data_IF_468465047885
#
_entry.id   IF_468465047885
#
_cell.length_a   1.000
_cell.length_b   1.000
_cell.length_c   1.000
_cell.angle_alpha   90.00
_cell.angle_beta   90.00
_cell.angle_gamma   90.00
#
_symmetry.space_group_name_H-M   'P 1'
#
loop_
_entity.id
_entity.type
_entity.pdbx_description
1 polymer ?
#
# COMPACT_ATOMS: atom_id res chain seq x y z
N UNK A 1 -14.32 48.84 -65.83
CA UNK A 1 -13.73 48.73 -64.17
C UNK A 1 -14.76 48.40 -63.29
N UNK A 2 -14.09 46.98 -62.40
CA UNK A 2 -15.38 46.33 -61.88
C UNK A 2 -14.70 45.43 -60.91
N UNK A 3 -13.38 45.33 -60.06
CA UNK A 3 -13.11 44.46 -59.47
C UNK A 3 -13.05 42.55 -59.74
N UNK A 4 -12.25 41.86 -59.60
CA UNK A 4 -12.30 40.65 -59.14
C UNK A 4 -11.95 40.70 -57.65
N UNK A 5 -12.65 40.08 -57.07
CA UNK A 5 -12.88 40.10 -55.37
C UNK A 5 -12.73 38.49 -55.25
N UNK A 6 -11.16 37.78 -55.14
CA UNK A 6 -10.04 36.66 -54.61
C UNK A 6 -11.21 36.78 -53.69
N UNK A 7 -11.84 35.41 -53.39
CA UNK A 7 -12.26 34.39 -52.15
C UNK A 7 -10.70 33.99 -51.37
N UNK A 8 -10.33 34.69 -50.07
CA UNK A 8 -9.32 34.50 -48.99
C UNK A 8 -9.26 32.67 -49.09
N UNK A 9 -8.37 32.23 -49.37
CA UNK A 9 -8.04 31.27 -49.39
C UNK A 9 -7.68 30.58 -47.69
N UNK A 10 -8.05 29.11 -47.89
CA UNK A 10 -8.83 28.42 -46.46
C UNK A 10 -8.11 29.14 -45.26
N UNK A 11 -9.03 29.17 -43.92
CA UNK A 11 -8.62 29.34 -43.46
C UNK A 11 -7.76 28.22 -42.59
N UNK A 12 -6.49 28.42 -42.14
CA UNK A 12 -5.55 27.03 -41.77
C UNK A 12 -6.43 26.36 -40.29
N UNK A 13 -7.42 25.76 -39.91
CA UNK A 13 -8.10 25.23 -39.08
C UNK A 13 -7.46 25.04 -38.36
N UNK A 14 -6.52 26.29 -36.91
CA UNK A 14 -5.74 25.49 -35.91
C UNK A 14 -6.06 24.56 -35.51
N UNK A 15 -5.70 23.45 -35.37
CA UNK A 15 -6.38 22.29 -34.81
C UNK A 15 -6.29 22.54 -32.93
N UNK A 16 -6.87 22.59 -32.47
CA UNK A 16 -7.05 23.04 -31.26
C UNK A 16 -6.16 21.90 -30.49
N UNK A 17 -5.14 21.83 -29.70
CA UNK A 17 -4.41 20.83 -29.05
C UNK A 17 -4.78 20.70 -27.29
N UNK A 18 -5.37 20.14 -27.22
CA UNK A 18 -5.71 20.34 -25.36
C UNK A 18 -3.84 19.79 -24.64
N UNK A 19 -4.12 20.74 -24.13
CA UNK A 19 -3.04 20.54 -22.28
C UNK A 19 -2.57 19.21 -22.54
N UNK A 20 -3.49 18.29 -22.17
CA UNK A 20 -3.23 16.95 -22.23
C UNK A 20 -2.44 16.24 -23.12
N UNK A 21 -2.99 16.82 -24.63
CA UNK A 21 -2.40 15.86 -25.38
C UNK A 21 -0.61 16.52 -25.74
N UNK A 22 -0.68 17.89 -25.49
CA UNK A 22 0.77 18.35 -25.11
C UNK A 22 1.38 17.51 -24.43
N UNK A 23 0.97 17.57 -23.40
CA UNK A 23 1.62 17.20 -21.96
C UNK A 23 1.79 15.44 -22.29
N UNK A 24 1.14 15.20 -22.87
CA UNK A 24 1.45 13.21 -23.54
C UNK A 24 2.37 13.33 -24.65
N UNK A 25 2.55 14.06 -25.62
CA UNK A 25 3.38 14.50 -26.48
C UNK A 25 4.86 14.23 -25.91
N UNK A 26 5.05 15.47 -25.12
CA UNK A 26 6.63 15.57 -24.41
C UNK A 26 6.79 14.78 -23.67
N UNK A 27 6.04 13.94 -22.79
CA UNK A 27 6.52 12.67 -22.07
C UNK A 27 6.69 11.55 -22.88
N UNK A 28 6.18 11.26 -24.04
CA UNK A 28 6.80 10.46 -25.13
C UNK A 28 8.00 10.78 -25.56
N UNK A 29 8.21 12.22 -26.13
CA UNK A 29 9.54 12.15 -26.35
C UNK A 29 10.49 11.91 -25.33
N UNK A 30 10.82 12.72 -24.49
CA UNK A 30 11.29 12.18 -23.28
C UNK A 30 11.62 10.82 -23.13
N UNK A 31 10.43 10.13 -22.77
CA UNK A 31 10.84 8.64 -22.53
C UNK A 31 11.86 7.71 -24.02
N UNK A 32 11.20 8.42 -25.28
CA UNK A 32 11.59 7.20 -26.43
C UNK A 32 13.34 8.08 -26.66
N UNK A 33 13.54 9.30 -26.14
CA UNK A 33 14.52 10.01 -26.40
C UNK A 33 15.83 9.39 -25.46
N UNK A 34 14.88 9.26 -24.05
CA UNK A 34 16.20 8.55 -23.06
C UNK A 34 16.56 6.87 -23.36
N UNK A 35 15.67 6.38 -23.95
CA UNK A 35 16.01 5.24 -24.12
C UNK A 35 17.29 5.00 -25.22
N UNK A 36 16.73 6.21 -26.42
CA UNK A 36 17.70 5.93 -27.49
C UNK A 36 19.32 6.39 -27.09
N UNK A 37 19.41 7.43 -26.24
CA UNK A 37 20.49 7.34 -25.28
C UNK A 37 21.08 6.90 -24.71
N UNK A 38 20.36 5.22 -23.88
CA UNK A 38 20.67 4.41 -23.26
C UNK A 38 21.05 3.55 -23.95
N UNK A 39 20.25 3.33 -25.56
CA UNK A 39 20.86 1.75 -26.13
C UNK A 39 22.27 2.60 -27.08
N UNK A 40 22.25 4.28 -27.71
CA UNK A 40 23.72 4.73 -27.70
C UNK A 40 24.86 4.16 -26.97
N UNK A 41 24.25 4.63 -25.86
CA UNK A 41 25.43 4.11 -24.76
C UNK A 41 26.45 2.71 -24.32
N UNK A 42 24.85 1.79 -24.70
CA UNK A 42 25.21 0.48 -24.69
C UNK A 42 25.77 -0.34 -25.89
N UNK A 43 25.60 0.34 -27.68
CA UNK A 43 26.15 0.02 -28.93
C UNK A 43 27.44 0.70 -28.99
N UNK A 44 27.62 1.22 -28.27
CA UNK A 44 29.28 2.40 -28.51
C UNK A 44 29.10 3.30 -29.55
N UNK A 45 28.23 3.11 -30.67
CA UNK A 45 28.10 3.66 -32.24
C UNK A 45 26.86 4.13 -32.34
N UNK A 46 26.91 5.33 -32.87
CA UNK A 46 25.87 6.39 -33.64
C UNK A 46 25.05 5.67 -34.78
N UNK A 47 24.07 6.10 -35.26
CA UNK A 47 23.01 5.27 -36.25
C UNK A 47 23.76 5.21 -37.36
N UNK A 48 24.26 4.27 -38.22
CA UNK A 48 25.04 3.96 -39.75
C UNK A 48 26.48 5.29 -39.64
N UNK A 49 26.75 4.72 -38.06
CA UNK A 49 28.31 5.01 -37.99
C UNK A 49 28.92 3.52 -38.06
N UNK A 50 30.55 4.62 -38.64
CA UNK A 50 31.40 3.29 -38.54
C UNK A 50 32.23 2.92 -37.36
N UNK A 51 32.13 1.99 -36.80
CA UNK A 51 33.01 2.04 -35.59
C UNK A 51 33.53 0.56 -35.00
N UNK A 52 34.84 0.66 -34.79
CA UNK A 52 35.33 -0.75 -34.36
C UNK A 52 34.75 -1.09 -32.84
N UNK A 53 34.57 0.20 -31.97
CA UNK A 53 34.52 -0.15 -30.56
C UNK A 53 32.80 -0.65 -30.60
N UNK A 54 32.39 -1.19 -31.58
CA UNK A 54 30.73 -0.96 -31.76
C UNK A 54 30.40 -2.72 -30.41
N UNK A 55 29.38 -2.62 -29.93
CA UNK A 55 29.11 -3.63 -29.12
C UNK A 55 27.54 -4.72 -29.41
N UNK A 56 27.15 -3.89 -31.10
CA UNK A 56 25.80 -4.76 -31.24
C UNK A 56 25.40 -4.14 -32.50
N UNK A 57 24.23 -4.10 -33.13
CA UNK A 57 23.86 -4.05 -34.15
C UNK A 57 22.08 -3.51 -33.53
N UNK A 58 21.42 -2.23 -34.33
CA UNK A 58 20.17 -2.04 -34.09
C UNK A 58 19.71 -2.69 -35.14
N UNK A 59 18.17 -3.19 -34.91
CA UNK A 59 17.39 -4.38 -35.39
C UNK A 59 15.74 -3.95 -35.57
N UNK A 60 15.65 -2.74 -36.05
CA UNK A 60 14.39 -1.93 -35.87
C UNK A 60 13.95 -1.08 -34.55
N UNK A 61 12.59 -0.81 -34.72
CA UNK A 61 11.44 -0.44 -33.70
C UNK A 61 10.46 -1.66 -32.87
N UNK A 62 10.16 -1.71 -31.77
CA UNK A 62 8.84 -2.08 -31.67
C UNK A 62 7.51 -0.86 -30.83
N UNK A 63 6.35 -0.76 -30.99
CA UNK A 63 5.42 -0.13 -30.46
C UNK A 63 5.31 -0.71 -29.23
N UNK A 64 5.03 -0.27 -28.06
CA UNK A 64 5.11 -0.44 -26.66
C UNK A 64 3.95 0.83 -25.93
N UNK A 65 2.54 0.33 -25.59
CA UNK A 65 2.12 1.47 -24.25
C UNK A 65 2.33 1.60 -22.89
N UNK A 66 2.95 2.26 -22.58
CA UNK A 66 3.56 2.34 -21.35
C UNK A 66 2.08 3.85 -20.57
N UNK A 67 1.60 2.96 -19.34
CA UNK A 67 0.96 3.86 -18.50
C UNK A 67 1.24 4.92 -17.02
N UNK A 68 1.17 6.08 -17.70
CA UNK A 68 1.61 6.80 -16.61
C UNK A 68 0.39 7.76 -15.48
N UNK A 69 1.24 8.39 -14.78
CA UNK A 69 0.23 9.58 -14.06
C UNK A 69 -0.92 10.25 -15.23
N UNK A 70 -0.18 10.48 -16.24
CA UNK A 70 -0.85 11.82 -17.16
C UNK A 70 -1.75 10.36 -18.13
N UNK A 71 -1.64 9.14 -18.11
CA UNK A 71 -2.31 8.30 -18.47
C UNK A 71 -1.24 7.37 -19.53
N UNK A 72 -2.28 6.44 -20.63
CA UNK A 72 -1.59 5.92 -21.77
C UNK A 72 -0.86 6.90 -22.95
N UNK A 73 0.58 6.33 -23.06
CA UNK A 73 1.66 7.01 -23.91
C UNK A 73 1.98 5.29 -25.10
N UNK A 74 1.53 5.98 -25.76
CA UNK A 74 2.19 4.83 -26.85
C UNK A 74 3.64 5.59 -27.53
N UNK A 75 4.65 4.33 -27.62
CA UNK A 75 5.89 4.44 -27.31
C UNK A 75 6.55 3.43 -28.66
N UNK A 76 7.45 4.28 -29.53
CA UNK A 76 8.40 3.68 -29.87
C UNK A 76 9.44 3.37 -29.80
N UNK A 77 10.02 2.00 -29.18
CA UNK A 77 11.44 1.78 -29.09
C UNK A 77 12.22 1.35 -29.52
N UNK A 78 13.35 1.26 -29.73
CA UNK A 78 14.23 0.84 -30.21
C UNK A 78 14.67 -1.08 -30.30
N UNK A 79 15.25 -1.57 -31.19
CA UNK A 79 15.43 -2.99 -30.26
C UNK A 79 17.59 -2.81 -30.90
N UNK A 80 17.89 -3.66 -30.45
CA UNK A 80 19.26 -4.12 -31.17
C UNK A 80 19.67 -5.50 -30.26
N UNK A 81 20.54 -6.18 -31.08
CA UNK A 81 21.51 -7.33 -30.93
C UNK A 81 22.69 -6.53 -30.57
N UNK A 82 22.88 -7.41 -28.82
CA UNK A 82 23.91 -7.34 -28.34
C UNK A 82 25.24 -8.37 -28.97
N UNK A 83 26.47 -8.09 -29.03
CA UNK A 83 27.17 -9.30 -29.07
C UNK A 83 27.94 -9.86 -27.85
N UNK A 84 27.62 -11.05 -27.78
CA UNK A 84 27.99 -11.73 -26.30
C UNK A 84 29.09 -12.77 -26.53
N UNK A 85 29.88 -13.47 -26.04
CA UNK A 85 30.91 -14.05 -25.82
C UNK A 85 29.90 -15.61 -26.15
N UNK A 86 28.66 -15.45 -25.59
CA UNK A 86 27.60 -16.77 -25.30
C UNK A 86 26.72 -16.51 -26.34
N UNK A 87 26.72 -15.93 -27.82
CA UNK A 87 26.13 -15.67 -28.85
C UNK A 87 25.12 -14.50 -28.83
N UNK A 88 24.97 -13.77 -29.52
CA UNK A 88 24.68 -12.67 -29.92
C UNK A 88 22.77 -12.76 -28.67
N UNK A 89 22.71 -11.41 -28.56
CA UNK A 89 21.61 -11.88 -27.37
C UNK A 89 20.22 -10.48 -27.96
N UNK A 90 19.10 -10.20 -27.49
CA UNK A 90 18.36 -8.85 -27.56
C UNK A 90 18.55 -8.08 -26.58
N UNK A 91 19.21 -6.84 -26.86
CA UNK A 91 19.25 -6.00 -25.64
C UNK A 91 17.39 -5.67 -24.92
N UNK A 92 18.15 -5.05 -23.78
CA UNK A 92 16.60 -5.02 -22.62
C UNK A 92 17.42 -3.34 -22.02
N UNK A 93 16.59 -2.42 -22.31
CA UNK A 93 16.67 -1.44 -21.59
C UNK A 93 16.51 -1.77 -19.91
N UNK A 94 17.22 -0.82 -19.60
CA UNK A 94 17.17 -0.73 -17.94
C UNK A 94 16.26 0.54 -17.32
N UNK A 95 16.00 1.54 -18.59
CA UNK A 95 14.81 2.57 -18.34
C UNK A 95 13.41 2.02 -18.23
N UNK A 96 13.23 1.15 -19.20
CA UNK A 96 11.92 0.77 -19.37
C UNK A 96 11.90 -1.06 -19.42
N UNK A 97 12.44 -1.87 -18.42
CA UNK A 97 12.24 -2.85 -18.54
C UNK A 97 11.91 -3.15 -19.35
N UNK A 98 12.01 -4.55 -19.56
CA UNK A 98 10.54 -5.93 -20.60
C UNK A 98 8.88 -6.11 -19.72
N UNK A 99 8.46 -6.42 -20.75
CA UNK A 99 6.99 -6.54 -19.65
C UNK A 99 6.40 -5.25 -18.52
N UNK A 100 7.50 -4.21 -18.56
CA UNK A 100 6.78 -3.23 -17.79
C UNK A 100 5.52 -2.29 -18.70
N UNK A 101 4.40 -2.52 -18.27
CA UNK A 101 3.01 -1.41 -19.28
C UNK A 101 2.63 -0.38 -17.99
N UNK A 102 3.10 -0.53 -16.60
CA UNK A 102 2.78 0.77 -15.62
C UNK A 102 4.13 1.61 -15.25
N UNK A 103 4.36 2.78 -15.05
CA UNK A 103 4.81 3.52 -14.27
C UNK A 103 4.63 3.36 -12.55
N UNK A 104 5.75 3.31 -12.06
CA UNK A 104 5.93 3.17 -10.05
C UNK A 104 3.99 3.88 -10.00
N UNK A 105 4.15 4.94 -9.95
CA UNK A 105 3.58 6.08 -9.46
C UNK A 105 1.84 5.14 -9.64
N UNK A 106 1.71 5.10 -10.64
CA UNK A 106 0.29 4.41 -10.88
C UNK A 106 0.33 2.72 -10.38
N UNK A 107 0.98 2.26 -10.14
CA UNK A 107 0.73 1.00 -8.81
C UNK A 107 0.63 1.39 -7.63
N UNK A 108 1.35 2.76 -7.19
CA UNK A 108 1.43 3.54 -6.15
C UNK A 108 -0.25 3.75 -5.46
N UNK A 109 -0.50 4.75 -6.45
CA UNK A 109 -2.37 4.70 -6.38
C UNK A 109 -2.48 4.35 -6.37
N UNK A 110 -3.03 2.90 -7.64
CA UNK A 110 -3.94 1.65 -7.18
C UNK A 110 -3.77 1.20 -5.52
N UNK A 111 -2.62 1.12 -4.61
CA UNK A 111 -2.17 0.37 -3.91
C UNK A 111 -2.74 1.15 -2.61
N UNK A 112 -2.67 2.88 -2.63
CA UNK A 112 -3.26 3.50 -1.64
C UNK A 112 -4.46 3.97 -1.64
N UNK A 113 -5.12 3.90 -3.22
CA UNK A 113 -6.69 3.63 -3.05
C UNK A 113 -7.42 2.24 -2.45
N UNK A 114 -6.41 0.85 -2.75
CA UNK A 114 -6.79 -0.03 -1.39
C UNK A 114 -6.80 0.07 -0.68
N UNK A 115 -5.74 0.83 0.00
CA UNK A 115 -5.73 1.04 1.59
C UNK A 115 -6.91 2.54 2.15
N UNK A 116 -7.10 2.80 1.28
CA UNK A 116 -8.66 3.73 1.78
C UNK A 116 -10.20 2.79 1.70
N UNK A 117 -9.73 1.66 1.37
CA UNK A 117 -10.95 0.95 1.85
C UNK A 117 -11.38 1.06 0.23
N UNK A 118 -10.74 1.27 -0.77
CA UNK A 118 -11.32 0.85 -2.26
C UNK A 118 -11.06 -0.75 -2.66
N UNK A 119 -12.10 -1.37 -3.15
CA UNK A 119 -12.31 -2.75 -3.31
C UNK A 119 -11.91 -2.92 -4.67
N UNK A 120 -11.31 -3.77 -5.27
CA UNK A 120 -10.94 -3.98 -6.58
C UNK A 120 -11.85 -3.51 -8.25
N UNK A 121 -13.10 -3.42 -7.83
CA UNK A 121 -14.39 -2.84 -8.58
C UNK A 121 -14.23 -1.72 -8.25
N UNK A 122 -14.23 -0.72 -7.28
CA UNK A 122 -14.33 0.29 -7.30
C UNK A 122 -13.12 1.03 -7.78
N UNK A 123 -12.30 0.72 -7.64
CA UNK A 123 -11.04 0.79 -8.50
C UNK A 123 -11.06 1.38 -9.73
N UNK A 124 -11.06 0.03 -9.97
CA UNK A 124 -10.97 -0.26 -11.55
C UNK A 124 -12.25 0.81 -11.93
N UNK A 125 -13.34 0.92 -11.45
CA UNK A 125 -13.85 1.79 -11.88
C UNK A 125 -13.76 3.41 -12.11
N UNK A 126 -13.38 4.05 -11.17
CA UNK A 126 -12.97 5.30 -10.43
C UNK A 126 -11.32 5.58 -11.65
N UNK A 127 -10.42 4.70 -12.08
CA UNK A 127 -9.27 4.93 -12.65
C UNK A 127 -10.13 4.36 -14.22
N UNK A 128 -10.91 3.80 -14.28
CA UNK A 128 -11.45 3.93 -15.96
C UNK A 128 -11.15 4.87 -16.74
N UNK A 129 -11.66 6.11 -16.79
CA UNK A 129 -11.42 7.33 -17.05
C UNK A 129 -10.37 8.24 -17.30
N UNK A 130 -9.08 7.50 -16.32
CA UNK A 130 -7.47 8.28 -16.62
C UNK A 130 -7.15 6.74 -17.35
N UNK A 131 -7.48 5.40 -17.59
CA UNK A 131 -6.53 4.47 -18.04
C UNK A 131 -7.33 4.01 -19.19
N UNK A 132 -8.18 5.00 -20.19
CA UNK A 132 -8.82 4.31 -21.42
C UNK A 132 -7.74 3.75 -22.29
N UNK A 133 -7.07 3.78 -22.56
CA UNK A 133 -6.79 2.55 -23.62
C UNK A 133 -5.64 1.36 -23.01
N UNK A 134 -5.25 1.19 -21.44
CA UNK A 134 -4.81 0.57 -20.80
C UNK A 134 -5.50 0.13 -19.23
N UNK A 135 -7.11 -0.45 -19.50
CA UNK A 135 -7.88 -0.30 -18.24
C UNK A 135 -6.95 -1.76 -17.09
N UNK A 136 -7.48 -1.29 -16.15
CA UNK A 136 -6.64 -2.37 -15.25
C UNK A 136 -8.03 -3.33 -14.92
N UNK A 137 -6.99 -4.79 -14.55
CA UNK A 137 -7.94 -5.89 -14.62
C UNK A 137 -8.15 -6.01 -13.34
N UNK A 138 -9.02 -7.27 -13.25
CA UNK A 138 -9.22 -7.34 -11.49
C UNK A 138 -7.76 -7.94 -11.17
N UNK A 139 -7.29 -8.74 -11.56
CA UNK A 139 -5.57 -9.36 -11.30
C UNK A 139 -4.55 -9.02 -11.49
N UNK A 140 -4.27 -7.68 -12.09
CA UNK A 140 -3.73 -6.90 -12.55
C UNK A 140 -3.66 -5.47 -10.80
N UNK A 141 -5.00 -5.38 -10.49
CA UNK A 141 -5.05 -4.80 -8.96
C UNK A 141 -4.52 -5.97 -7.97
N UNK A 142 -4.76 -7.03 -7.57
CA UNK A 142 -5.02 -8.14 -6.64
C UNK A 142 -3.36 -8.44 -7.02
N UNK A 143 -2.64 -8.33 -8.26
CA UNK A 143 -0.98 -8.17 -8.16
C UNK A 143 -0.50 -6.87 -7.28
N UNK A 144 -0.76 -5.59 -7.78
CA UNK A 144 -0.15 -4.68 -7.28
C UNK A 144 -0.45 -5.01 -5.29
N UNK A 145 -1.37 -5.07 -4.56
CA UNK A 145 -2.13 -5.39 -3.78
C UNK A 145 -1.11 -6.38 -3.32
N UNK A 146 -0.52 -7.33 -3.92
CA UNK A 146 -0.01 -8.12 -3.37
C UNK A 146 1.26 -7.94 -3.09
N UNK A 147 2.00 -6.60 -3.44
CA UNK A 147 2.96 -6.21 -3.55
C UNK A 147 3.24 -5.71 -1.70
N UNK A 148 2.35 -5.29 -1.50
CA UNK A 148 2.20 -4.96 0.34
C UNK A 148 2.40 -6.39 1.26
N UNK A 149 2.11 -7.23 1.02
CA UNK A 149 2.81 -8.44 1.54
C UNK A 149 3.93 -8.68 2.36
N UNK A 150 4.71 -7.83 1.54
CA UNK A 150 6.34 -7.49 1.63
C UNK A 150 7.01 -6.46 2.90
N UNK A 151 5.73 -5.31 2.74
CA UNK A 151 5.84 -4.43 3.61
C UNK A 151 4.93 -4.75 5.07
N UNK A 152 3.65 -5.56 5.07
CA UNK A 152 3.11 -6.28 6.14
C UNK A 152 3.94 -6.87 7.33
N UNK A 153 4.75 -7.90 6.40
CA UNK A 153 5.68 -8.92 7.16
C UNK A 153 6.85 -7.72 7.61
N UNK A 154 7.76 -7.13 6.91
CA UNK A 154 8.93 -6.17 7.52
C UNK A 154 7.92 -5.20 8.28
N UNK A 155 6.88 -4.91 8.54
CA UNK A 155 6.28 -4.05 9.81
C UNK A 155 6.11 -4.97 10.68
N UNK A 156 5.50 -6.49 10.58
CA UNK A 156 5.09 -7.14 11.50
C UNK A 156 6.37 -7.64 12.29
N UNK A 157 7.59 -8.22 11.60
CA UNK A 157 8.64 -8.17 12.26
C UNK A 157 9.55 -7.03 12.59
N UNK A 158 9.24 -6.36 12.50
CA UNK A 158 10.70 -4.84 12.87
C UNK A 158 10.42 -5.19 14.02
N UNK A 159 11.84 -4.33 14.69
CA UNK A 159 12.48 -4.14 15.65
C UNK A 159 11.77 -3.36 16.70
N UNK A 160 11.41 -3.47 18.01
CA UNK A 160 10.28 -2.55 18.75
C UNK A 160 11.56 -2.10 20.21
N UNK A 161 12.92 -2.00 20.35
CA UNK A 161 13.84 -1.75 21.36
C UNK A 161 13.84 -0.45 20.85
N UNK A 162 13.49 0.34 20.43
CA UNK A 162 14.11 1.73 20.50
C UNK A 162 12.35 2.68 21.14
N UNK A 163 11.74 1.76 21.16
CA UNK A 163 9.84 2.47 21.27
C UNK A 163 9.89 2.02 23.10
N UNK A 164 9.51 3.39 23.48
CA UNK A 164 9.35 3.39 25.22
C UNK A 164 7.96 3.29 25.03
N UNK A 165 7.70 2.44 25.38
CA UNK A 165 6.06 1.89 24.94
C UNK A 165 5.58 2.39 26.88
N UNK A 166 4.96 2.99 27.21
CA UNK A 166 4.73 3.00 28.78
C UNK A 166 3.10 2.25 29.29
N UNK A 167 2.23 2.30 28.24
CA UNK A 167 1.01 1.14 28.26
C UNK A 167 0.62 0.69 27.19
N UNK A 168 0.32 -0.64 27.05
CA UNK A 168 -0.34 -1.34 25.98
C UNK A 168 -1.79 -1.98 26.16
N UNK A 169 -2.41 -1.07 25.06
CA UNK A 169 -3.91 -1.79 25.09
C UNK A 169 -3.62 -3.41 24.07
N UNK A 170 -4.24 -4.52 24.54
CA UNK A 170 -4.69 -5.67 24.34
C UNK A 170 -6.00 -6.12 23.52
N UNK A 171 -6.01 -5.95 22.53
CA UNK A 171 -7.71 -6.57 21.87
C UNK A 171 -7.66 -7.78 20.79
N UNK A 172 -8.88 -8.24 20.86
CA UNK A 172 -9.11 -9.07 19.87
C UNK A 172 -10.12 -8.52 18.68
N UNK A 173 -10.10 -8.52 17.44
CA UNK A 173 -11.45 -8.68 16.93
C UNK A 173 -11.43 -9.67 15.90
N UNK A 174 -12.72 -10.13 14.78
CA UNK A 174 -12.58 -10.78 13.98
C UNK A 174 -12.67 -10.64 12.46
N UNK A 175 -12.10 -11.30 12.13
CA UNK A 175 -12.04 -10.58 10.39
C UNK A 175 -13.34 -12.42 9.85
N UNK A 176 -14.04 -12.02 8.83
CA UNK A 176 -15.01 -12.44 7.92
C UNK A 176 -14.26 -13.06 6.74
N UNK A 177 -13.16 -14.13 6.81
CA UNK A 177 -12.30 -14.63 5.81
C UNK A 177 -12.98 -16.29 4.77
N UNK A 178 -12.73 -16.36 3.97
CA UNK A 178 -13.32 -17.28 2.96
C UNK A 178 -11.95 -18.65 2.89
N UNK A 179 -12.12 -19.30 4.06
CA UNK A 179 -10.97 -20.71 3.86
C UNK A 179 -11.46 -22.04 3.64
N UNK A 180 -11.62 -22.63 3.09
CA UNK A 180 -11.55 -24.12 2.59
C UNK A 180 -13.13 -24.17 1.34
N UNK A 181 -13.79 -23.11 0.95
CA UNK A 181 -14.52 -22.95 0.56
C UNK A 181 -16.06 -22.27 1.17
N UNK A 182 -15.54 -22.12 2.98
CA UNK A 182 -16.72 -21.51 3.83
C UNK A 182 -16.25 -20.18 4.21
N UNK A 183 -17.09 -19.24 4.69
CA UNK A 183 -16.23 -18.09 5.04
C UNK A 183 -16.69 -18.23 6.50
N UNK A 184 -15.40 -17.84 7.52
CA UNK A 184 -15.40 -18.40 8.93
C UNK A 184 -14.75 -17.06 9.63
N UNK A 185 -15.23 -17.13 10.62
CA UNK A 185 -14.59 -15.89 11.49
C UNK A 185 -13.45 -16.30 12.36
N UNK A 186 -12.18 -15.40 12.37
CA UNK A 186 -11.18 -15.65 12.31
C UNK A 186 -10.58 -14.57 13.21
N UNK A 187 -10.02 -14.93 14.74
CA UNK A 187 -9.55 -13.60 14.99
C UNK A 187 -8.46 -13.28 14.93
N UNK A 188 -7.94 -12.18 15.13
CA UNK A 188 -7.08 -11.30 14.53
C UNK A 188 -6.82 -10.87 16.49
N UNK A 189 -5.83 -10.70 16.58
CA UNK A 189 -5.03 -9.86 18.13
C UNK A 189 -4.20 -8.62 17.67
N UNK A 190 -4.50 -7.98 18.30
CA UNK A 190 -3.84 -6.33 18.21
C UNK A 190 -3.24 -5.94 19.45
N UNK A 191 -2.12 -5.08 19.39
CA UNK A 191 -1.46 -4.62 20.27
C UNK A 191 -1.39 -3.34 19.94
N UNK A 192 -1.83 -2.51 20.70
CA UNK A 192 -1.42 -0.79 20.66
C UNK A 192 -0.28 -0.21 21.99
N UNK A 193 0.58 0.37 21.64
CA UNK A 193 1.04 1.13 22.62
C UNK A 193 1.27 2.60 22.96
N UNK A 194 1.26 2.75 23.49
CA UNK A 194 1.35 4.60 24.28
C UNK A 194 2.70 4.77 24.56
N UNK A 195 3.12 5.97 23.69
CA UNK A 195 4.62 6.08 23.82
C UNK A 195 4.41 7.19 25.11
N UNK A 196 5.45 7.71 25.75
CA UNK A 196 5.20 8.74 26.70
C UNK A 196 4.96 9.84 26.60
N UNK A 197 4.84 10.64 25.33
CA UNK A 197 4.47 11.47 24.67
C UNK A 197 2.68 11.66 24.20
N UNK A 198 2.45 10.09 24.59
CA UNK A 198 1.16 10.12 24.51
C UNK A 198 0.83 9.35 23.06
N UNK A 199 1.60 10.04 22.09
CA UNK A 199 1.43 8.94 20.74
C UNK A 199 1.26 7.60 20.99
N UNK A 200 0.25 6.91 19.99
CA UNK A 200 -0.21 5.66 19.64
C UNK A 200 0.68 5.10 18.85
N UNK A 201 1.22 3.70 18.97
CA UNK A 201 1.96 3.35 17.96
C UNK A 201 1.23 1.46 18.38
N UNK A 202 0.83 1.75 16.70
CA UNK A 202 0.62 0.08 16.44
C UNK A 202 1.77 -1.13 16.47
N UNK A 203 1.42 -2.49 17.58
CA UNK A 203 2.64 -3.16 17.73
C UNK A 203 2.40 -4.35 17.03
N UNK A 204 1.48 -4.86 17.11
CA UNK A 204 0.94 -6.33 16.13
C UNK A 204 -0.28 -6.21 15.87
N UNK A 205 -0.33 -7.03 15.20
CA UNK A 205 -1.77 -7.39 14.36
C UNK A 205 -1.42 -8.95 13.99
N UNK A 206 -2.04 -10.34 14.68
CA UNK A 206 -1.90 -11.55 14.88
C UNK A 206 -3.13 -11.89 14.27
N UNK A 207 -2.93 -12.84 13.21
CA UNK A 207 -4.06 -13.52 12.50
C UNK A 207 -4.06 -15.30 13.60
N UNK A 208 -4.98 -15.50 14.69
CA UNK A 208 -5.02 -16.58 15.35
C UNK A 208 -6.15 -17.14 15.06
N UNK A 209 -5.70 -18.63 15.18
CA UNK A 209 -6.79 -19.93 15.22
C UNK A 209 -7.71 -19.77 16.51
N UNK A 210 -7.57 -18.56 17.54
CA UNK A 210 -8.55 -18.47 18.47
C UNK A 210 -7.91 -17.45 19.65
N UNK A 211 -8.55 -17.17 20.54
CA UNK A 211 -7.70 -16.08 21.52
C UNK A 211 -7.84 -17.16 22.96
N UNK A 212 -6.85 -18.12 22.52
CA UNK A 212 -6.81 -18.88 23.98
C UNK A 212 -5.71 -18.38 24.20
N UNK A 213 -5.18 -18.81 25.88
CA UNK A 213 -3.87 -18.50 26.52
C UNK A 213 -2.57 -18.93 25.71
N UNK A 214 -2.67 -19.26 24.80
CA UNK A 214 -1.11 -20.15 23.97
C UNK A 214 -0.86 -18.92 22.77
N UNK A 215 -2.33 -18.74 22.30
CA UNK A 215 -2.42 -17.55 21.29
C UNK A 215 -2.07 -16.30 21.70
N UNK A 216 -2.46 -15.74 22.53
CA UNK A 216 -1.59 -14.90 23.45
C UNK A 216 -0.70 -14.44 23.78
N UNK A 217 -0.48 -15.39 24.28
CA UNK A 217 1.11 -15.85 25.12
C UNK A 217 1.96 -15.88 23.82
N UNK A 218 1.70 -16.38 22.81
CA UNK A 218 2.61 -15.88 21.40
C UNK A 218 2.75 -15.09 20.69
N UNK A 219 1.60 -14.32 20.88
CA UNK A 219 1.73 -12.92 20.63
C UNK A 219 2.50 -11.73 21.42
N UNK A 220 2.31 -12.15 22.86
CA UNK A 220 3.12 -11.24 23.42
C UNK A 220 4.85 -11.69 24.13
N UNK A 221 4.94 -13.35 23.91
CA UNK A 221 6.25 -13.52 23.43
C UNK A 221 6.99 -12.78 21.97
N UNK A 222 6.59 -12.41 21.12
CA UNK A 222 6.68 -12.37 19.71
C UNK A 222 7.59 -10.89 20.13
N UNK A 223 6.59 -10.18 20.97
CA UNK A 223 6.22 -8.45 21.25
C UNK A 223 7.76 -8.46 21.70
N UNK A 224 8.12 -9.56 22.98
CA UNK A 224 9.52 -9.07 23.82
C UNK A 224 10.48 -9.34 22.91
N UNK A 225 10.39 -10.72 21.90
CA UNK A 225 11.50 -11.13 20.84
C UNK A 225 12.14 -10.00 20.34
N UNK A 226 10.74 -9.22 19.62
CA UNK A 226 10.90 -8.26 19.12
C UNK A 226 11.71 -6.92 19.44
N UNK A 227 12.14 -7.20 21.02
CA UNK A 227 12.71 -5.72 22.09
C UNK A 227 11.49 -4.92 22.52
N UNK A 228 10.59 -5.18 22.37
CA UNK A 228 9.54 -4.23 23.29
C UNK A 228 9.96 -4.46 24.92
N UNK A 229 10.22 -3.67 25.29
CA UNK A 229 10.13 -3.68 27.00
C UNK A 229 9.50 -3.74 27.43
N UNK A 230 9.29 -4.29 29.01
CA UNK A 230 8.07 -4.34 29.82
C UNK A 230 6.94 -3.05 30.08
N UNK A 231 5.66 -2.93 29.85
CA UNK A 231 5.06 -1.77 29.97
C UNK A 231 4.61 -1.61 31.36
N UNK A 232 4.61 -0.32 31.75
CA UNK A 232 4.16 -0.04 32.85
C UNK A 232 2.47 -0.60 33.13
N UNK A 233 1.52 -0.54 32.53
CA UNK A 233 0.13 -1.15 32.26
C UNK A 233 -0.20 -2.04 31.26
N UNK A 234 -0.68 -3.00 31.29
CA UNK A 234 -1.30 -3.55 29.80
C UNK A 234 -2.88 -3.08 30.23
N UNK A 235 -4.03 -2.54 29.48
CA UNK A 235 -5.05 -2.54 29.19
C UNK A 235 -6.13 -3.09 28.58
N UNK A 236 -6.95 -5.03 28.87
CA UNK A 236 -7.41 -5.43 28.55
C UNK A 236 -8.45 -5.68 28.48
N UNK A 237 -9.56 -6.51 27.90
CA UNK A 237 -10.55 -6.73 28.32
C UNK A 237 -11.30 -7.47 29.29
N UNK A 238 -10.67 -8.04 29.85
CA UNK A 238 -10.86 -9.15 30.94
C UNK A 238 -10.78 -10.78 30.22
N UNK A 239 -10.57 -11.41 29.05
CA UNK A 239 -9.90 -12.52 28.99
C UNK A 239 -8.96 -12.96 29.69
N UNK A 240 -9.41 -14.33 30.48
CA UNK A 240 -8.73 -14.82 31.14
C UNK A 240 -7.20 -15.82 30.80
N UNK A 241 -7.17 -15.91 29.57
CA UNK A 241 -5.98 -16.38 29.11
C UNK A 241 -4.94 -15.55 28.75
N UNK A 242 -5.48 -13.52 28.40
CA UNK A 242 -5.04 -13.06 28.07
C UNK A 242 -4.30 -12.59 29.16
N UNK A 243 -5.25 -12.22 30.11
CA UNK A 243 -4.45 -11.89 31.90
C UNK A 243 -3.16 -12.53 32.29
N UNK A 244 -3.19 -14.28 32.17
CA UNK A 244 -2.59 -15.02 32.48
C UNK A 244 -1.04 -14.86 31.31
N UNK A 245 -1.40 -14.53 30.27
CA UNK A 245 -0.29 -14.27 29.22
C UNK A 245 0.61 -13.39 29.72
N UNK A 246 -0.31 -12.14 30.26
CA UNK A 246 0.40 -10.90 30.34
C UNK A 246 1.07 -11.41 31.80
N UNK A 247 1.04 -11.75 32.86
CA UNK A 247 1.50 -11.90 33.85
C UNK A 247 2.67 -12.95 33.72
N UNK A 248 2.44 -14.05 32.90
CA UNK A 248 3.83 -14.69 32.51
C UNK A 248 4.81 -14.11 31.62
N UNK A 249 4.48 -13.33 31.07
CA UNK A 249 5.46 -12.33 29.71
C UNK A 249 5.73 -11.18 30.63
N UNK A 250 5.31 -10.59 31.11
CA UNK A 250 5.42 -9.41 31.90
C UNK A 250 5.07 -9.00 33.17
N UNK A 251 5.89 -9.67 34.06
CA UNK A 251 5.45 -10.00 35.63
C UNK A 251 5.13 -8.86 36.63
N UNK A 252 6.00 -7.41 36.25
CA UNK A 252 5.65 -6.68 36.61
C UNK A 252 5.02 -5.42 36.11
N UNK A 253 4.16 -5.88 35.01
CA UNK A 253 3.43 -4.80 34.45
C UNK A 253 1.90 -4.93 35.31
N UNK A 254 1.09 -3.84 35.32
CA UNK A 254 0.04 -3.62 35.75
C UNK A 254 -0.93 -4.57 34.94
N UNK A 255 -1.98 -4.59 35.44
CA UNK A 255 -2.99 -5.26 34.42
C UNK A 255 -4.72 -4.82 35.02
N UNK A 256 -4.85 -3.37 33.63
CA UNK A 256 -6.23 -2.86 34.21
C UNK A 256 -7.20 -3.55 32.86
N UNK A 257 -8.43 -3.63 33.67
CA UNK A 257 -9.62 -3.86 32.56
C UNK A 257 -10.01 -2.39 32.04
N UNK A 258 -10.31 -2.58 30.43
CA UNK A 258 -10.39 -1.66 30.00
C UNK A 258 -12.09 -0.89 30.25
N UNK A 259 -11.95 -0.11 30.59
CA UNK A 259 -12.62 0.87 30.61
C UNK A 259 -14.14 1.07 29.78
N UNK A 260 -13.76 1.24 28.59
CA UNK A 260 -14.53 1.29 27.29
C UNK A 260 -15.53 -0.25 26.88
N UNK A 261 -14.19 -1.35 27.07
CA UNK A 261 -15.37 -2.57 27.21
C UNK A 261 -16.08 -3.22 28.60
N UNK A 262 -15.90 -2.41 29.53
CA UNK A 262 -16.80 -2.40 30.48
C UNK A 262 -18.10 -1.71 30.64
N UNK A 263 -17.91 -0.71 29.45
CA UNK A 263 -18.75 0.07 29.68
C UNK A 263 -20.02 -0.19 28.42
N UNK A 264 -19.05 -0.63 27.57
CA UNK A 264 -19.93 -1.40 26.32
C UNK A 264 -21.05 -2.60 26.56
N UNK A 265 -20.36 -3.49 28.21
CA UNK A 265 -20.61 -4.43 28.70
C UNK A 265 -21.76 -4.37 29.38
N UNK A 266 -22.09 -3.19 30.07
CA UNK A 266 -22.88 -2.55 30.71
C UNK A 266 -24.31 -2.41 29.58
N UNK A 267 -23.84 -1.31 28.55
CA UNK A 267 -24.80 -0.93 27.45
C UNK A 267 -25.55 -2.25 26.90
N UNK A 268 -25.11 -3.31 26.88
CA UNK A 268 -25.21 -4.48 26.07
C UNK A 268 -26.09 -5.13 27.07
N UNK A 269 -26.42 -4.86 27.98
CA UNK A 269 -27.42 -5.31 29.43
C UNK A 269 -27.83 -4.73 29.84
N UNK A 270 -28.10 -3.15 29.26
CA UNK A 270 -29.08 -2.54 29.72
C UNK A 270 -30.59 -1.87 28.84
N UNK A 271 -31.35 -1.51 29.70
CA UNK A 271 -32.95 -1.09 28.55
C UNK A 271 -32.68 0.46 27.60
N UNK A 272 -32.53 0.38 26.50
CA UNK A 272 -32.37 1.33 26.16
C UNK A 272 -32.60 2.90 26.47
N UNK A 273 -33.84 2.97 27.35
CA UNK A 273 -33.60 3.99 27.74
C UNK A 273 -32.55 4.68 29.19
N UNK A 274 -32.22 3.74 29.31
CA UNK A 274 -31.36 3.92 30.93
C UNK A 274 -29.58 3.93 30.28
N UNK A 275 -29.64 3.81 28.33
CA UNK A 275 -28.27 4.13 28.45
C UNK A 275 -27.39 5.24 28.72
N UNK A 276 -28.22 6.21 28.45
CA UNK A 276 -27.35 7.87 28.66
C UNK A 276 -27.18 7.98 30.64
N UNK A 277 -28.12 7.62 31.36
CA UNK A 277 -27.78 7.57 32.34
C UNK A 277 -26.98 6.49 33.16
N UNK A 278 -26.37 5.21 32.40
CA UNK A 278 -25.76 4.56 32.77
C UNK A 278 -24.09 4.60 32.72
N UNK A 279 -24.49 5.66 31.08
CA UNK A 279 -22.75 6.36 31.29
C UNK A 279 -22.52 7.20 32.07
N UNK A 280 -23.62 8.06 32.04
CA UNK A 280 -23.38 8.94 32.80
C UNK A 280 -22.34 8.77 34.26
N UNK A 281 -23.08 7.90 34.74
CA UNK A 281 -22.75 6.89 36.32
C UNK A 281 -21.50 6.58 36.20
N UNK A 282 -21.00 5.72 35.05
CA UNK A 282 -19.97 5.02 34.76
C UNK A 282 -18.74 5.91 34.67
N UNK A 283 -18.71 7.27 33.76
CA UNK A 283 -18.27 8.23 34.26
C UNK A 283 -17.71 8.41 35.11
N UNK A 284 -18.91 9.04 35.83
CA UNK A 284 -18.63 9.32 37.04
C UNK A 284 -17.69 8.35 38.39
N UNK A 285 -17.82 7.52 38.55
CA UNK A 285 -17.10 6.00 38.49
C UNK A 285 -15.69 6.27 38.36
N UNK A 286 -15.43 6.09 37.05
CA UNK A 286 -14.43 6.45 36.53
C UNK A 286 -13.35 7.58 36.51
N UNK A 287 -13.86 8.44 36.41
CA UNK A 287 -13.37 9.88 36.91
C UNK A 287 -13.38 10.63 38.21
N UNK A 288 -13.53 10.04 39.16
CA UNK A 288 -13.68 10.14 40.50
C UNK A 288 -12.58 10.46 41.04
N UNK A 289 -12.11 11.10 41.85
CA UNK A 289 -11.22 11.86 42.59
C UNK A 289 -10.28 10.44 43.37
N UNK A 290 -10.74 9.71 43.88
CA UNK A 290 -10.39 8.71 44.66
C UNK A 290 -11.08 7.05 44.68
N UNK A 291 -10.33 6.42 44.77
CA UNK A 291 -11.14 4.82 45.13
C UNK A 291 -12.45 4.89 45.91
N UNK A 292 -12.27 5.76 46.62
CA UNK A 292 -13.36 5.76 47.96
C UNK A 292 -14.76 6.73 47.91
N UNK A 293 -14.06 7.71 47.02
CA UNK A 293 -15.17 8.49 46.35
C UNK A 293 -16.49 8.00 45.33
#
# INVERSE_FOLDING_TARGET
MGKGIRKPAGAHEVRRVSLGELIHQHVRVAIETAVQEELLATLGAAPYERSEARHGYRNGTKARTLTGPSGPVALTLPRATLFRPTGPTEWTSTILPRYQRRMREVNEAVAATYLAGGNTRRIRGALRPLLKAAPLSKSAVSRVVATLKAGLEAWRTRALADLDVIYVYLDGFALRVRSAGKVVSVPVLGGVGVLPDGRKQLLALELCGGESFAAWKGCLDDLAARGLRAPVLCIIDGNPGLRRAVELVWPRAGVQRCCVHKLRNLERKAPKHALAEIRDDFHRIVYAASADA
#
